data_IF_841151098922
#
_entry.id   IF_841151098922
#
_cell.length_a   1.000
_cell.length_b   1.000
_cell.length_c   1.000
_cell.angle_alpha   90.00
_cell.angle_beta   90.00
_cell.angle_gamma   90.00
#
_symmetry.space_group_name_H-M   'P 1'
#
loop_
_entity.id
_entity.type
_entity.pdbx_description
1 polymer ?
#
# COMPACT_ATOMS: atom_id res chain seq x y z
N UNK A 1 -0.38 -21.65 14.84
CA UNK A 1 -0.52 -20.37 16.86
C UNK A 1 -1.02 -19.42 16.06
N UNK A 2 -2.35 -19.16 16.11
CA UNK A 2 -2.99 -17.91 15.50
C UNK A 2 -2.73 -16.47 16.44
N UNK A 3 -1.89 -16.15 15.16
CA UNK A 3 -1.52 -13.91 15.27
C UNK A 3 -2.50 -13.26 15.09
N UNK A 4 -3.15 -12.81 15.80
CA UNK A 4 -4.24 -11.85 16.07
C UNK A 4 -3.44 -10.17 15.92
N UNK A 5 -3.91 -9.36 15.09
CA UNK A 5 -3.89 -7.95 15.41
C UNK A 5 -3.74 -7.24 16.50
N UNK A 6 -3.57 -6.46 17.39
CA UNK A 6 -3.62 -5.37 18.21
C UNK A 6 -2.86 -4.20 18.37
N UNK A 7 -3.58 -3.26 18.18
CA UNK A 7 -2.46 -1.76 18.11
C UNK A 7 -2.61 -1.16 19.62
N UNK A 8 -1.35 -0.86 20.09
CA UNK A 8 -0.74 -0.07 21.37
C UNK A 8 0.04 1.17 20.47
N UNK A 9 -0.21 2.49 21.36
CA UNK A 9 0.18 3.27 21.97
C UNK A 9 -0.52 3.85 22.80
N UNK A 10 0.40 3.76 24.18
CA UNK A 10 0.41 4.69 25.58
C UNK A 10 1.06 5.99 25.44
N UNK A 11 -0.15 6.84 26.00
CA UNK A 11 0.27 7.56 27.28
C UNK A 11 -0.79 8.52 27.40
N UNK A 12 -1.67 8.81 28.68
CA UNK A 12 -2.33 8.22 29.55
C UNK A 12 -3.55 8.78 30.28
N UNK A 13 -4.51 8.37 30.90
CA UNK A 13 -5.57 7.71 30.94
C UNK A 13 -6.79 8.17 30.91
N UNK A 14 -8.05 7.45 30.60
CA UNK A 14 -9.24 7.58 31.17
C UNK A 14 -10.35 7.27 29.44
N UNK A 15 -10.44 7.79 28.51
CA UNK A 15 -11.40 7.84 27.27
C UNK A 15 -10.26 6.44 26.07
N UNK A 16 -9.01 6.70 26.13
CA UNK A 16 -8.70 6.20 25.06
C UNK A 16 -8.80 4.18 24.74
N UNK A 17 -8.84 4.14 26.29
CA UNK A 17 -9.06 1.92 26.26
C UNK A 17 -10.58 1.60 26.22
N UNK A 18 -11.14 2.48 25.83
CA UNK A 18 -12.65 1.91 25.60
C UNK A 18 -12.76 1.97 24.03
N UNK A 19 -12.37 2.77 23.47
CA UNK A 19 -12.12 2.71 21.68
C UNK A 19 -11.62 1.52 21.69
N UNK A 20 -10.17 1.73 21.98
CA UNK A 20 -9.29 0.40 21.76
C UNK A 20 -10.14 -0.99 21.80
N UNK A 21 -10.48 -1.33 23.14
CA UNK A 21 -11.47 -2.46 23.60
C UNK A 21 -12.53 -2.73 22.28
N UNK A 22 -13.05 -1.70 22.64
CA UNK A 22 -14.03 -2.26 21.24
C UNK A 22 -13.97 -2.76 19.44
N UNK A 23 -12.62 -1.68 19.10
CA UNK A 23 -12.01 -2.75 17.77
C UNK A 23 -11.39 -3.46 17.90
N UNK A 24 -10.79 -3.82 18.92
CA UNK A 24 -10.24 -4.85 19.52
C UNK A 24 -11.08 -6.04 19.21
N UNK A 25 -12.53 -5.98 20.30
CA UNK A 25 -13.73 -7.22 20.47
C UNK A 25 -14.40 -7.51 18.78
N UNK A 26 -14.59 -6.07 17.92
CA UNK A 26 -14.91 -6.15 16.61
C UNK A 26 -14.55 -6.97 15.92
N UNK A 27 -12.44 -6.60 15.59
CA UNK A 27 -11.59 -7.30 15.33
C UNK A 27 -11.54 -9.14 15.56
N UNK A 28 -11.67 -9.38 16.65
CA UNK A 28 -11.73 -11.11 17.21
C UNK A 28 -13.93 -11.34 16.46
N UNK A 29 -14.42 -10.70 16.35
CA UNK A 29 -15.95 -11.08 16.22
C UNK A 29 -15.64 -11.41 14.71
N UNK A 30 -15.23 -10.61 13.54
CA UNK A 30 -15.13 -10.64 12.28
C UNK A 30 -13.90 -12.01 11.81
N UNK A 31 -12.98 -12.10 12.49
CA UNK A 31 -12.03 -13.62 12.90
C UNK A 31 -12.81 -14.46 12.33
N UNK A 32 -13.46 -14.32 13.83
CA UNK A 32 -14.12 -15.98 14.05
C UNK A 32 -15.61 -16.01 13.03
N UNK A 33 -16.17 -14.99 12.53
CA UNK A 33 -17.42 -15.12 12.14
C UNK A 33 -17.08 -15.06 10.36
N UNK A 34 -16.15 -15.25 9.97
CA UNK A 34 -14.98 -14.40 8.30
C UNK A 34 -16.40 -15.56 7.54
N UNK A 35 -16.31 -16.62 7.71
CA UNK A 35 -17.26 -17.82 6.57
C UNK A 35 -18.45 -17.46 6.93
N UNK A 36 -19.40 -16.49 7.84
CA UNK A 36 -20.82 -16.22 7.58
C UNK A 36 -21.17 -15.07 6.98
N UNK A 37 -19.38 -14.16 6.68
CA UNK A 37 -19.44 -12.61 6.19
C UNK A 37 -20.89 -11.79 6.81
N UNK A 38 -20.23 -11.80 8.22
CA UNK A 38 -21.49 -10.63 9.36
C UNK A 38 -21.38 -9.38 8.55
N UNK A 39 -22.42 -8.62 8.57
CA UNK A 39 -22.98 -7.43 8.03
C UNK A 39 -22.60 -6.21 9.32
N UNK A 40 -22.40 -5.12 9.09
CA UNK A 40 -21.83 -3.98 10.00
C UNK A 40 -22.85 -4.02 11.00
N UNK A 41 -24.51 -4.31 10.84
CA UNK A 41 -24.93 -4.39 12.06
C UNK A 41 -25.20 -5.70 12.86
N UNK A 42 -24.51 -6.64 13.07
CA UNK A 42 -24.16 -8.18 13.22
C UNK A 42 -22.64 -7.64 13.97
N UNK A 43 -21.75 -6.90 13.50
CA UNK A 43 -20.46 -6.57 14.13
C UNK A 43 -20.92 -5.56 15.21
N UNK A 44 -21.30 -4.46 14.54
CA UNK A 44 -21.79 -3.60 15.82
C UNK A 44 -22.28 -3.93 17.04
N UNK A 45 -23.08 -4.32 16.81
CA UNK A 45 -23.98 -5.53 17.54
C UNK A 45 -23.36 -6.34 18.79
N UNK A 46 -22.06 -6.62 18.67
CA UNK A 46 -21.22 -8.23 19.09
C UNK A 46 -20.61 -7.00 20.30
N UNK A 47 -20.27 -5.38 19.70
CA UNK A 47 -19.65 -4.38 20.60
C UNK A 47 -20.62 -3.69 21.22
N UNK A 48 -21.71 -3.84 21.34
CA UNK A 48 -23.24 -2.83 22.00
C UNK A 48 -23.15 -1.76 21.04
N UNK A 49 -23.07 -1.57 20.01
CA UNK A 49 -22.38 -0.01 19.65
C UNK A 49 -23.42 -0.08 18.09
N UNK A 50 -24.52 1.16 18.37
CA UNK A 50 -25.09 1.35 16.72
C UNK A 50 -24.13 1.35 15.68
N UNK A 51 -24.24 0.69 14.75
CA UNK A 51 -23.60 0.85 13.03
C UNK A 51 -23.02 2.30 12.75
N UNK A 52 -23.84 3.57 12.79
CA UNK A 52 -22.72 4.49 12.65
C UNK A 52 -21.93 4.90 14.21
N UNK A 53 -22.13 4.66 14.78
CA UNK A 53 -20.72 5.01 16.18
C UNK A 53 -19.65 4.14 15.50
N UNK A 54 -20.14 2.61 15.55
CA UNK A 54 -19.00 1.50 15.73
C UNK A 54 -18.16 1.85 14.20
N UNK A 55 -19.03 2.12 13.28
CA UNK A 55 -18.25 2.69 11.98
C UNK A 55 -16.95 3.95 12.20
N UNK A 56 -17.83 5.12 12.78
CA UNK A 56 -17.04 5.81 12.89
C UNK A 56 -15.74 5.34 14.03
N UNK A 57 -15.81 4.83 14.85
CA UNK A 57 -14.82 4.33 16.10
C UNK A 57 -13.91 3.38 15.35
N UNK A 58 -14.43 2.31 14.54
CA UNK A 58 -13.68 1.75 13.94
C UNK A 58 -12.75 2.58 13.09
N UNK A 59 -13.33 3.10 12.07
CA UNK A 59 -12.22 4.15 11.03
C UNK A 59 -11.29 4.80 11.59
N UNK A 60 -11.55 5.70 12.64
CA UNK A 60 -10.79 6.53 13.43
C UNK A 60 -9.54 5.55 13.91
N UNK A 61 -9.62 4.31 14.25
CA UNK A 61 -8.70 3.81 14.64
C UNK A 61 -8.00 2.45 14.07
N UNK A 62 -8.96 1.81 12.80
CA UNK A 62 -8.42 1.17 12.31
C UNK A 62 -8.04 1.55 10.93
N UNK A 63 -8.09 2.33 10.52
CA UNK A 63 -7.55 3.35 9.16
C UNK A 63 -8.49 3.11 8.23
N UNK A 64 -9.32 2.08 8.04
CA UNK A 64 -10.66 1.77 7.25
C UNK A 64 -11.99 1.49 7.78
N UNK A 65 -12.71 1.32 6.84
CA UNK A 65 -13.96 0.79 7.26
C UNK A 65 -14.12 -0.83 7.99
N UNK A 66 -15.08 -1.12 8.67
CA UNK A 66 -15.36 -2.55 9.28
C UNK A 66 -15.44 -3.49 7.59
N UNK A 67 -16.20 -2.97 7.02
CA UNK A 67 -16.55 -3.54 5.34
C UNK A 67 -15.38 -3.96 4.60
N UNK A 68 -14.05 -2.83 4.63
CA UNK A 68 -13.18 -3.07 3.61
C UNK A 68 -12.42 -4.08 4.36
N UNK A 69 -12.43 -3.86 6.06
CA UNK A 69 -11.31 -4.69 6.63
C UNK A 69 -12.12 -6.13 6.86
N UNK A 70 -13.29 -6.85 6.37
CA UNK A 70 -13.87 -7.60 6.02
C UNK A 70 -13.79 -8.61 5.17
N UNK A 71 -13.48 -7.45 3.73
CA UNK A 71 -13.18 -7.58 2.46
C UNK A 71 -11.70 -8.19 2.23
N UNK A 72 -11.17 -7.36 3.21
CA UNK A 72 -9.18 -8.05 3.46
C UNK A 72 -8.98 -9.13 4.04
N UNK A 73 -9.60 -9.69 4.95
CA UNK A 73 -9.36 -10.50 5.48
C UNK A 73 -9.71 -11.93 4.61
N UNK A 74 -11.14 -11.69 3.81
CA UNK A 74 -11.69 -12.81 3.25
C UNK A 74 -10.92 -12.93 1.80
N UNK A 75 -10.50 -12.14 1.16
CA UNK A 75 -9.33 -12.04 0.01
C UNK A 75 -7.78 -13.00 0.67
N UNK A 76 -7.25 -12.52 1.63
CA UNK A 76 -5.79 -13.26 2.03
C UNK A 76 -6.29 -14.63 2.67
N UNK A 77 -7.77 -15.21 2.90
CA UNK A 77 -7.98 -16.78 3.10
C UNK A 77 -8.25 -17.47 2.35
N UNK A 78 -8.73 -16.94 0.90
CA UNK A 78 -9.11 -17.15 -0.38
C UNK A 78 -7.99 -17.45 -1.21
N UNK A 79 -6.05 -17.03 -0.95
CA UNK A 79 -5.28 -16.53 -1.53
C UNK A 79 -4.44 -17.57 -0.88
N UNK A 80 -4.86 -18.31 0.02
CA UNK A 80 -4.11 -19.47 1.34
C UNK A 80 -4.69 -20.88 0.52
N UNK A 81 -6.14 -20.45 0.46
CA UNK A 81 -6.82 -21.85 0.23
C UNK A 81 -7.06 -21.98 -1.41
N UNK A 82 -6.67 -21.48 -2.12
CA UNK A 82 -6.48 -21.29 -3.35
C UNK A 82 -5.06 -22.00 -3.58
N UNK A 83 -3.91 -21.49 -2.87
CA UNK A 83 -3.29 -22.57 -2.71
C UNK A 83 -2.48 -23.92 -2.51
N UNK A 84 -3.23 -24.43 -1.82
CA UNK A 84 -3.72 -25.65 -1.43
C UNK A 84 -4.29 -26.45 -2.42
N UNK A 85 -4.06 -26.45 -3.79
CA UNK A 85 -5.00 -27.05 -4.55
C UNK A 85 -6.24 -26.87 -4.97
N UNK A 86 -7.46 -26.16 -3.93
CA UNK A 86 -8.61 -25.85 -3.78
C UNK A 86 -9.25 -25.49 -5.23
N UNK A 87 -10.36 -26.16 -5.72
CA UNK A 87 -11.07 -25.36 -6.73
C UNK A 87 -11.90 -23.96 -6.05
N UNK A 88 -12.29 -23.30 -7.36
CA UNK A 88 -12.59 -21.63 -7.39
C UNK A 88 -13.63 -21.89 -6.79
N UNK A 89 -14.85 -22.82 -6.84
CA UNK A 89 -16.17 -23.13 -6.24
C UNK A 89 -16.01 -23.32 -5.06
N UNK A 90 -14.79 -24.16 -4.55
CA UNK A 90 -15.03 -24.73 -3.11
C UNK A 90 -14.23 -23.78 -2.44
N UNK A 91 -13.35 -22.88 -2.98
CA UNK A 91 -12.90 -21.47 -2.15
C UNK A 91 -13.99 -20.93 -2.05
N UNK A 92 -14.87 -20.20 -2.91
CA UNK A 92 -16.01 -19.25 -2.45
C UNK A 92 -17.13 -19.69 -1.29
N UNK A 93 -17.38 -21.41 -1.49
CA UNK A 93 -18.11 -21.91 -0.73
C UNK A 93 -18.02 -21.95 0.83
N UNK A 94 -16.20 -22.14 0.83
CA UNK A 94 -15.61 -22.46 2.23
C UNK A 94 -15.40 -20.84 2.84
N UNK A 95 -15.47 -19.78 2.15
CA UNK A 95 -15.84 -18.85 2.45
C UNK A 95 -17.09 -17.58 2.55
N UNK A 96 -18.20 -18.34 2.85
CA UNK A 96 -19.13 -17.66 2.94
C UNK A 96 -20.06 -16.86 1.43
N UNK A 97 -18.85 -16.93 0.51
CA UNK A 97 -19.23 -15.99 -0.66
C UNK A 97 -20.44 -16.79 -1.27
N UNK A 98 -21.03 -15.86 -2.35
CA UNK A 98 -22.88 -16.51 -2.62
C UNK A 98 -22.44 -17.21 -3.74
N UNK A 99 -21.23 -16.97 -4.69
CA UNK A 99 -20.96 -17.69 -6.10
C UNK A 99 -19.28 -16.71 -6.29
N UNK A 100 -18.73 -17.50 -7.19
CA UNK A 100 -17.68 -17.48 -7.57
C UNK A 100 -17.11 -16.49 -8.13
N UNK A 101 -18.21 -15.24 -8.95
CA UNK A 101 -17.81 -14.72 -9.13
C UNK A 101 -17.57 -13.54 -8.02
N UNK A 102 -18.30 -13.41 -6.94
CA UNK A 102 -18.43 -12.60 -5.46
C UNK A 102 -16.51 -12.56 -5.47
N UNK A 103 -16.29 -13.98 -5.39
CA UNK A 103 -14.59 -14.69 -4.74
C UNK A 103 -13.62 -13.31 -6.01
N UNK A 104 -14.14 -13.48 -7.11
CA UNK A 104 -13.50 -12.16 -8.36
C UNK A 104 -13.63 -11.25 -7.99
N UNK A 105 -14.60 -10.82 -7.41
CA UNK A 105 -14.96 -9.17 -6.93
C UNK A 105 -14.11 -8.78 -5.56
N UNK A 106 -14.07 -9.53 -4.64
CA UNK A 106 -13.30 -9.56 -3.71
C UNK A 106 -11.73 -9.20 -3.86
N UNK A 107 -11.09 -10.32 -4.75
CA UNK A 107 -10.10 -10.43 -5.26
C UNK A 107 -9.40 -8.66 -5.60
N UNK A 108 -10.84 -7.70 -6.03
CA UNK A 108 -10.24 -7.11 -6.90
C UNK A 108 -10.65 -5.49 -6.10
N UNK A 109 -10.23 -5.91 -5.08
CA UNK A 109 -10.80 -4.36 -4.14
C UNK A 109 -9.47 -3.96 -3.62
N UNK A 110 -8.39 -3.42 -3.91
CA UNK A 110 -7.47 -2.06 -3.49
C UNK A 110 -7.00 -2.30 -4.53
N UNK A 111 -6.63 -1.64 -6.14
CA UNK A 111 -6.26 -1.77 -7.18
C UNK A 111 -4.57 -2.77 -7.63
N UNK A 112 -5.15 -3.98 -7.43
CA UNK A 112 -4.36 -5.69 -7.43
C UNK A 112 -4.62 -6.21 -8.71
N UNK A 113 -3.95 -5.79 -9.59
CA UNK A 113 -4.19 -6.68 -11.02
C UNK A 113 -4.67 -8.20 -10.56
N UNK A 114 -5.69 -8.78 -11.16
CA UNK A 114 -6.36 -9.97 -11.32
C UNK A 114 -5.28 -11.00 -11.49
N UNK A 115 -5.12 -11.88 -10.72
CA UNK A 115 -4.39 -12.83 -11.16
C UNK A 115 -4.53 -13.66 -12.65
N UNK A 116 -4.80 -13.07 -13.37
CA UNK A 116 -5.50 -13.62 -14.62
C UNK A 116 -4.57 -12.55 -15.23
N UNK A 117 -4.75 -11.10 -15.03
CA UNK A 117 -3.51 -10.35 -15.55
C UNK A 117 -2.08 -9.71 -15.29
N UNK A 118 -1.89 -10.67 -14.04
CA UNK A 118 -0.66 -10.89 -13.58
C UNK A 118 0.24 -11.81 -14.43
N UNK A 119 -0.48 -12.78 -14.90
CA UNK A 119 -0.61 -14.22 -15.52
C UNK A 119 -0.32 -14.03 -17.00
N UNK A 120 -0.90 -12.60 -17.73
CA UNK A 120 -0.90 -12.07 -18.75
C UNK A 120 0.20 -11.50 -19.31
N UNK A 121 0.86 -10.70 -18.49
CA UNK A 121 1.96 -9.88 -17.78
C UNK A 121 1.89 -8.21 -18.74
N UNK A 122 0.48 -8.18 -18.45
CA UNK A 122 -0.01 -6.68 -19.01
C UNK A 122 -0.50 -6.99 -20.55
N UNK A 123 -1.23 -8.31 -20.92
CA UNK A 123 -1.73 -8.18 -22.33
C UNK A 123 -2.83 -7.64 -22.47
N UNK A 124 -2.59 -6.66 -23.18
CA UNK A 124 -3.93 -5.75 -23.71
C UNK A 124 -3.95 -4.19 -22.64
N UNK A 125 -2.71 -4.20 -22.24
CA UNK A 125 -2.47 -2.74 -21.20
C UNK A 125 -1.56 -2.10 -22.03
N UNK A 126 -1.75 -0.94 -22.84
CA UNK A 126 -1.04 0.31 -23.12
C UNK A 126 -0.35 0.88 -21.76
N UNK A 127 1.42 0.58 -22.01
CA UNK A 127 1.62 1.77 -20.68
C UNK A 127 2.87 3.13 -21.81
N UNK A 128 2.51 4.05 -21.55
CA UNK A 128 3.11 5.34 -21.75
C UNK A 128 4.11 5.31 -20.73
N UNK A 129 5.12 6.23 -21.36
CA UNK A 129 6.01 6.60 -20.52
C UNK A 129 7.32 7.67 -21.85
N UNK A 130 7.87 8.36 -20.57
CA UNK A 130 8.57 9.30 -21.27
C UNK A 130 9.85 10.03 -19.98
N UNK A 131 10.59 10.87 -20.12
CA UNK A 131 11.79 11.60 -19.39
C UNK A 131 11.31 12.84 -19.47
N UNK A 132 11.21 13.17 -17.78
CA UNK A 132 10.87 14.58 -17.48
C UNK A 132 11.92 14.91 -17.01
N UNK A 133 12.45 16.50 -16.47
CA UNK A 133 12.89 17.42 -15.76
C UNK A 133 12.39 17.24 -14.48
N UNK A 134 12.85 17.26 -12.99
CA UNK A 134 12.08 17.28 -12.05
C UNK A 134 13.14 18.07 -11.30
N UNK A 135 12.89 18.64 -9.91
CA UNK A 135 13.77 19.57 -8.93
C UNK A 135 14.64 18.59 -8.41
N UNK A 136 14.66 16.95 -8.62
CA UNK A 136 15.38 15.70 -7.82
C UNK A 136 15.75 15.38 -9.34
N UNK A 137 16.21 16.49 -10.08
CA UNK A 137 17.01 16.01 -11.56
C UNK A 137 15.91 14.96 -12.70
N UNK A 138 16.38 14.56 -13.46
CA UNK A 138 15.59 14.05 -14.27
C UNK A 138 15.14 12.28 -14.42
N UNK A 139 13.88 12.64 -14.55
CA UNK A 139 13.37 11.18 -14.10
C UNK A 139 12.31 10.44 -15.39
N UNK A 140 12.48 9.16 -15.39
CA UNK A 140 11.62 8.27 -16.01
C UNK A 140 10.32 8.25 -15.40
N UNK A 141 9.16 8.15 -16.14
CA UNK A 141 7.85 8.14 -15.58
C UNK A 141 7.19 7.17 -16.34
N UNK A 142 6.35 6.27 -16.43
CA UNK A 142 5.09 5.58 -16.77
C UNK A 142 3.99 5.27 -16.13
N UNK A 143 2.69 5.41 -17.44
CA UNK A 143 1.35 5.47 -16.56
C UNK A 143 0.71 4.77 -17.82
N UNK A 144 -0.18 4.21 -17.37
CA UNK A 144 -1.97 3.88 -17.94
C UNK A 144 -2.96 4.60 -17.49
N UNK A 145 -4.30 4.22 -18.32
CA UNK A 145 -5.12 4.76 -17.78
C UNK A 145 -5.43 4.64 -16.45
N UNK A 146 -4.99 3.79 -15.82
CA UNK A 146 -5.22 3.82 -13.98
C UNK A 146 -4.26 3.90 -13.17
N UNK A 147 -3.60 4.65 -14.21
CA UNK A 147 -2.54 5.73 -13.35
C UNK A 147 -0.94 5.42 -13.41
N UNK A 148 0.26 6.32 -12.25
CA UNK A 148 1.31 5.97 -12.82
C UNK A 148 1.30 4.35 -12.60
N UNK A 149 2.42 3.58 -13.00
CA UNK A 149 3.14 2.22 -12.40
C UNK A 149 4.16 2.40 -12.34
N UNK A 150 5.19 3.50 -12.98
CA UNK A 150 7.12 4.04 -12.75
C UNK A 150 7.19 5.28 -12.43
N UNK A 151 8.12 5.68 -11.58
CA UNK A 151 8.84 6.66 -11.15
C UNK A 151 9.81 6.62 -10.44
N UNK A 152 11.23 6.51 -11.32
CA UNK A 152 12.90 6.16 -11.06
C UNK A 152 13.50 7.39 -11.70
N UNK A 153 14.44 7.76 -10.78
CA UNK A 153 15.41 9.28 -11.29
C UNK A 153 16.40 8.52 -11.63
N UNK A 154 16.61 8.44 -13.06
CA UNK A 154 17.52 7.83 -13.95
C UNK A 154 18.20 8.80 -15.38
N UNK A 155 19.06 9.37 -15.64
CA UNK A 155 20.19 10.24 -16.80
C UNK A 155 19.42 9.54 -18.02
N UNK A 156 18.99 8.37 -18.50
CA UNK A 156 19.05 7.68 -19.54
C UNK A 156 17.80 7.22 -19.41
N UNK A 157 16.88 7.27 -20.44
CA UNK A 157 15.69 7.01 -20.47
C UNK A 157 15.71 5.41 -21.00
N UNK A 158 15.33 4.68 -19.51
CA UNK A 158 15.38 3.19 -19.83
C UNK A 158 13.41 2.32 -19.73
N UNK A 159 13.30 1.27 -20.72
CA UNK A 159 12.38 0.83 -20.73
C UNK A 159 12.67 -0.69 -20.01
N UNK A 160 13.48 -0.91 -19.34
CA UNK A 160 13.85 -2.21 -19.08
C UNK A 160 13.57 -2.98 -17.98
N UNK A 161 13.20 -1.74 -17.08
CA UNK A 161 12.80 -2.09 -15.37
C UNK A 161 11.12 -2.39 -15.91
N UNK A 162 10.35 -0.94 -16.80
CA UNK A 162 8.82 -1.10 -16.86
C UNK A 162 8.82 -2.50 -17.88
N UNK A 163 9.27 -2.87 -18.57
CA UNK A 163 9.26 -4.11 -19.39
C UNK A 163 9.42 -5.39 -18.56
N UNK A 164 9.99 -5.73 -17.44
CA UNK A 164 10.55 -6.42 -16.65
C UNK A 164 9.17 -6.70 -15.47
N UNK A 165 8.72 -5.57 -14.83
CA UNK A 165 7.11 -5.14 -14.31
C UNK A 165 6.47 -5.49 -15.42
N UNK A 166 5.95 -5.59 -16.74
CA UNK A 166 5.24 -5.56 -17.71
C UNK A 166 5.26 -5.97 -19.24
N UNK A 167 5.84 -7.26 -19.25
CA UNK A 167 6.37 -8.23 -19.94
C UNK A 167 5.64 -7.87 -21.67
N UNK A 168 4.60 -8.05 -21.19
CA UNK A 168 3.53 -7.79 -22.60
C UNK A 168 2.65 -6.90 -22.83
N UNK A 169 3.17 -5.82 -22.10
CA UNK A 169 2.14 -4.45 -22.69
C UNK A 169 3.23 -3.50 -23.47
N UNK A 170 2.15 -2.81 -24.11
CA UNK A 170 2.73 -2.09 -25.18
C UNK A 170 3.39 -1.06 -24.63
N UNK A 171 4.27 -0.85 -24.87
CA UNK A 171 5.25 0.30 -24.55
C UNK A 171 5.44 1.84 -25.68
N UNK A 172 4.87 3.11 -25.07
CA UNK A 172 4.84 4.53 -26.52
C UNK A 172 5.17 4.81 -25.23
N UNK A 173 6.10 6.01 -26.10
CA UNK A 173 6.71 6.99 -25.85
C UNK A 173 6.51 8.54 -25.91
N UNK A 174 6.00 9.03 -24.75
CA UNK A 174 5.81 11.14 -24.85
C UNK A 174 6.22 11.15 -23.77
N UNK A 175 7.41 12.40 -24.01
CA UNK A 175 8.03 12.55 -23.26
C UNK A 175 7.43 14.28 -22.74
N UNK A 176 6.58 14.72 -23.54
CA UNK A 176 5.74 16.07 -22.99
C UNK A 176 4.80 15.67 -21.92
N UNK A 177 4.11 14.57 -21.99
CA UNK A 177 2.78 14.02 -21.58
C UNK A 177 4.11 13.64 -19.31
N UNK A 178 5.02 12.85 -20.04
CA UNK A 178 6.07 12.75 -18.97
C UNK A 178 6.31 13.93 -18.11
N UNK A 179 6.22 14.91 -18.60
CA UNK A 179 7.00 16.48 -18.36
C UNK A 179 5.56 16.73 -17.83
N UNK A 180 4.12 16.68 -18.43
CA UNK A 180 3.06 17.31 -17.40
C UNK A 180 2.92 16.50 -16.19
N UNK A 181 3.40 15.38 -16.29
CA UNK A 181 3.35 14.32 -15.14
C UNK A 181 4.44 14.66 -14.23
N UNK A 182 5.40 14.96 -14.05
CA UNK A 182 6.33 15.36 -13.39
C UNK A 182 5.65 16.93 -12.55
N UNK A 183 5.33 18.27 -13.55
CA UNK A 183 4.61 18.95 -13.16
C UNK A 183 3.50 19.00 -12.40
N UNK A 184 2.34 18.10 -11.82
CA UNK A 184 1.44 18.02 -11.29
C UNK A 184 2.23 17.36 -10.01
N UNK A 185 3.45 16.24 -10.53
CA UNK A 185 3.56 15.52 -8.84
C UNK A 185 4.75 16.66 -8.32
N UNK A 186 5.29 17.09 -8.74
CA UNK A 186 6.44 18.19 -7.46
C UNK A 186 5.51 19.81 -7.63
N UNK A 187 4.18 19.96 -8.11
CA UNK A 187 3.60 21.45 -7.72
C UNK A 187 3.85 21.38 -6.45
N UNK A 188 3.62 22.77 -5.69
CA UNK A 188 3.17 23.11 -4.33
C UNK A 188 2.03 23.21 -4.21
N UNK A 189 0.75 22.40 -5.06
CA UNK A 189 -0.46 21.68 -4.63
C UNK A 189 -0.35 20.73 -5.13
N UNK A 190 -0.04 19.55 -4.90
CA UNK A 190 0.29 18.28 -5.39
C UNK A 190 -1.40 17.68 -5.81
N UNK A 191 -1.63 17.39 -6.98
CA UNK A 191 -3.06 16.80 -7.25
C UNK A 191 -3.11 15.24 -6.77
N UNK A 192 -4.13 14.77 -6.43
CA UNK A 192 -4.69 13.30 -6.14
C UNK A 192 -4.23 12.81 -7.50
N UNK A 193 -2.70 11.80 -6.97
CA UNK A 193 -2.42 10.85 -8.03
C UNK A 193 -2.31 9.25 -7.90
N UNK A 194 -3.42 8.73 -8.84
CA UNK A 194 -3.63 7.36 -8.54
C UNK A 194 -2.09 6.21 -9.31
N UNK A 195 -2.20 5.33 -8.13
CA UNK A 195 -0.73 4.74 -8.19
C UNK A 195 -0.86 3.08 -8.78
N UNK A 196 -0.80 2.45 -9.54
CA UNK A 196 -0.34 1.41 -10.28
C UNK A 196 0.78 0.72 -9.40
N UNK A 197 0.52 -0.23 -8.32
CA UNK A 197 1.54 -0.59 -7.92
C UNK A 197 1.40 -2.62 -8.00
N UNK A 198 2.47 -2.99 -8.34
CA UNK A 198 2.95 -4.35 -8.75
C UNK A 198 4.06 -4.75 -7.60
N UNK A 199 3.65 -5.79 -6.09
CA UNK A 199 4.78 -6.65 -5.53
C UNK A 199 3.81 -7.64 -4.58
N UNK A 200 4.50 -8.14 -4.29
CA UNK A 200 4.34 -9.10 -3.27
C UNK A 200 3.79 -8.64 -2.11
N UNK A 201 2.92 -9.73 -1.64
CA UNK A 201 1.83 -8.79 -0.14
C UNK A 201 2.81 -8.24 1.00
N UNK A 202 4.19 -8.89 0.98
CA UNK A 202 4.79 -8.25 2.00
C UNK A 202 5.57 -6.95 1.36
N UNK A 203 6.03 -6.48 -0.01
CA UNK A 203 6.37 -5.35 -0.72
C UNK A 203 5.31 -4.68 -0.47
N UNK A 204 4.32 -5.10 -0.87
CA UNK A 204 2.86 -3.98 -0.96
C UNK A 204 2.59 -3.02 0.81
N UNK A 205 2.66 -4.11 1.77
CA UNK A 205 2.47 -4.16 3.42
C UNK A 205 3.19 -2.66 3.49
N UNK A 206 4.72 -3.28 2.72
CA UNK A 206 5.99 -2.06 3.83
C UNK A 206 5.85 -0.31 2.67
N UNK A 207 5.07 -0.53 1.22
CA UNK A 207 5.00 0.39 0.98
C UNK A 207 3.58 1.32 1.52
N UNK A 208 2.70 0.89 1.80
CA UNK A 208 1.51 1.10 3.24
C UNK A 208 2.04 1.53 3.91
N UNK A 209 2.92 1.04 4.46
CA UNK A 209 3.59 1.65 5.81
C UNK A 209 4.45 3.05 5.60
N UNK A 210 5.24 2.87 4.72
CA UNK A 210 5.72 4.25 3.88
C UNK A 210 4.86 5.35 3.41
N UNK A 211 3.84 5.33 2.97
CA UNK A 211 3.03 6.45 2.68
C UNK A 211 2.06 6.80 4.19
N UNK A 212 2.21 6.30 5.46
CA UNK A 212 1.61 6.89 6.84
C UNK A 212 2.75 7.85 7.00
N UNK A 213 4.04 7.62 7.10
CA UNK A 213 4.88 8.95 7.24
C UNK A 213 4.46 9.96 6.31
N UNK A 214 4.88 10.92 7.33
CA UNK A 214 4.49 12.08 6.99
C UNK A 214 5.52 13.07 5.91
N UNK A 215 5.77 13.90 5.09
CA UNK A 215 6.55 14.94 4.44
C UNK A 215 7.48 14.96 5.58
N UNK A 216 8.63 15.27 5.86
CA UNK A 216 9.88 15.81 6.85
C UNK A 216 9.91 14.81 7.80
N UNK A 217 9.01 14.03 8.08
CA UNK A 217 9.18 12.90 9.01
C UNK A 217 10.42 11.94 8.63
N UNK A 218 11.21 11.60 9.37
CA UNK A 218 11.91 10.71 9.52
C UNK A 218 11.69 9.02 9.68
N UNK A 219 12.00 7.93 9.99
CA UNK A 219 11.84 6.67 10.68
C UNK A 219 12.85 5.58 9.88
N UNK A 220 13.49 5.02 11.48
CA UNK A 220 14.29 3.94 11.20
C UNK A 220 13.77 2.47 10.33
N UNK A 221 14.41 1.47 9.85
CA UNK A 221 14.26 0.36 9.44
C UNK A 221 13.54 -0.61 10.16
N UNK A 222 14.00 -0.41 11.34
CA UNK A 222 13.12 -1.02 12.70
C UNK A 222 11.91 -0.74 12.86
N UNK A 223 11.48 0.81 12.81
CA UNK A 223 10.69 1.63 13.30
C UNK A 223 9.20 0.79 12.08
N UNK A 224 9.97 0.90 10.61
CA UNK A 224 9.06 0.95 9.60
C UNK A 224 8.82 -0.80 9.78
N UNK A 225 9.10 -1.50 10.20
CA UNK A 225 9.16 -3.17 10.45
C UNK A 225 8.30 -3.16 11.42
N UNK A 226 8.24 -1.82 12.50
CA UNK A 226 6.95 -2.16 13.38
C UNK A 226 5.68 -1.54 12.86
N UNK A 227 5.26 -0.43 11.95
CA UNK A 227 4.53 0.35 11.32
C UNK A 227 3.80 -0.89 10.69
N UNK A 228 4.85 -1.26 9.79
CA UNK A 228 4.53 -2.52 8.67
C UNK A 228 3.60 -3.76 9.72
N UNK A 229 3.79 -3.91 10.85
CA UNK A 229 3.28 -5.20 12.02
C UNK A 229 4.10 -5.98 11.70
N UNK A 230 5.38 -6.17 11.82
CA UNK A 230 6.20 -7.11 11.64
C UNK A 230 7.76 -6.46 12.49
N UNK A 231 7.94 -6.39 14.16
CA UNK A 231 9.14 -5.57 14.33
C UNK A 231 10.21 -6.68 14.02
N UNK A 232 10.15 -8.20 13.90
CA UNK A 232 11.40 -8.54 13.37
C UNK A 232 11.99 -8.58 12.12
N UNK A 233 11.36 -7.76 10.74
CA UNK A 233 11.33 -8.28 9.65
C UNK A 233 12.66 -7.13 9.07
N UNK A 234 13.50 -5.92 9.65
CA UNK A 234 13.88 -5.25 9.64
C UNK A 234 15.26 -5.85 7.91
N UNK A 235 15.92 -6.63 7.54
CA UNK A 235 16.09 -7.18 6.56
C UNK A 235 15.39 -7.25 5.28
N UNK A 236 14.52 -7.54 5.76
CA UNK A 236 13.35 -7.94 4.61
C UNK A 236 12.89 -6.54 4.20
N UNK A 237 12.52 -5.88 5.01
CA UNK A 237 12.21 -4.56 5.01
C UNK A 237 13.42 -3.65 3.58
N UNK A 238 14.69 -4.01 3.93
CA UNK A 238 15.26 -3.54 2.95
C UNK A 238 15.48 -3.80 1.82
N UNK A 239 14.82 -4.92 1.66
CA UNK A 239 15.07 -5.74 0.31
C UNK A 239 13.27 -5.07 -0.47
N UNK A 240 12.85 -4.67 0.41
CA UNK A 240 10.91 -4.37 -0.09
C UNK A 240 10.88 -3.07 -0.71
N UNK A 241 12.02 -2.30 0.20
CA UNK A 241 12.00 -0.98 -0.22
C UNK A 241 12.86 -0.90 -1.86
N UNK A 242 13.70 -1.84 -1.63
CA UNK A 242 14.94 -1.70 -2.75
C UNK A 242 14.27 -2.11 -4.28
N UNK A 243 13.22 -3.10 -4.29
CA UNK A 243 12.10 -2.86 -5.01
C UNK A 243 10.84 -2.02 -5.30
N UNK A 244 11.02 -0.84 -4.57
CA UNK A 244 9.87 0.44 -5.12
C UNK A 244 10.22 0.64 -6.12
N UNK A 245 9.47 1.09 -7.29
CA UNK A 245 9.54 1.12 -8.75
C UNK A 245 8.57 2.66 -9.01
N UNK A 246 8.14 3.48 -7.75
CA UNK A 246 7.43 4.79 -7.63
C UNK A 246 8.19 5.71 -6.89
N UNK A 247 9.42 6.12 -6.83
CA UNK A 247 10.42 6.77 -5.89
C UNK A 247 9.55 8.11 -5.93
N UNK A 248 10.14 8.90 -4.93
CA UNK A 248 9.29 10.15 -4.13
C UNK A 248 7.82 9.68 -3.57
N UNK A 249 6.76 9.22 -4.62
CA UNK A 249 5.21 9.14 -4.53
C UNK A 249 5.30 8.02 -2.93
N UNK A 250 6.25 6.88 -3.34
CA UNK A 250 6.62 6.05 -2.18
C UNK A 250 7.45 6.43 -1.64
N UNK A 251 7.62 6.94 -0.03
CA UNK A 251 8.41 7.64 0.33
C UNK A 251 9.42 7.49 1.02
N UNK A 252 10.23 5.88 0.38
CA UNK A 252 11.50 5.24 1.13
C UNK A 252 12.66 6.00 0.99
N UNK A 253 12.38 7.35 0.95
CA UNK A 253 13.48 8.22 1.56
C UNK A 253 13.65 8.67 2.93
N UNK A 254 12.52 8.86 3.28
CA UNK A 254 12.10 8.79 4.63
C UNK A 254 12.58 8.25 6.13
N UNK A 255 12.89 6.59 5.34
CA UNK A 255 14.00 5.47 6.11
C UNK A 255 15.24 6.18 6.35
N UNK A 256 15.49 5.44 7.34
CA UNK A 256 17.56 5.87 7.84
C UNK A 256 17.59 4.69 8.42
N UNK A 257 19.11 4.88 9.22
CA UNK A 257 19.52 3.79 9.76
C UNK A 257 19.07 4.07 11.47
N UNK A 258 19.08 2.93 12.18
CA UNK A 258 18.82 3.66 13.84
C UNK A 258 19.92 4.69 14.21
N UNK A 259 21.05 4.19 13.88
CA UNK A 259 21.90 5.37 14.30
C UNK A 259 22.19 6.53 13.47
N UNK A 260 21.39 6.97 12.96
CA UNK A 260 21.14 8.30 12.38
C UNK A 260 21.70 8.73 10.57
N UNK A 261 22.21 7.45 10.46
CA UNK A 261 23.19 7.72 9.49
C UNK A 261 21.73 7.15 8.12
N UNK A 262 21.92 8.11 6.84
CA UNK A 262 20.95 8.17 5.86
C UNK A 262 20.77 6.57 5.04
N UNK A 263 21.88 5.48 5.28
CA UNK A 263 21.64 4.34 4.82
C UNK A 263 21.54 4.43 2.97
N UNK A 264 21.48 3.44 2.33
CA UNK A 264 21.61 3.18 0.69
C UNK A 264 20.33 4.16 0.72
N UNK A 265 20.19 4.65 -1.34
CA UNK A 265 19.15 4.62 -1.40
C UNK A 265 19.24 4.59 -2.75
N UNK A 266 18.35 4.06 -3.43
CA UNK A 266 18.14 2.79 -5.40
C UNK A 266 18.92 4.15 -6.16
N UNK A 267 18.45 5.31 -6.13
CA UNK A 267 18.48 6.55 -7.01
C UNK A 267 20.25 7.39 -6.31
N UNK A 268 20.49 7.09 -5.62
CA UNK A 268 21.66 7.60 -4.65
C UNK A 268 21.25 8.61 -3.72
N UNK A 269 22.47 8.69 -2.51
CA UNK A 269 22.29 9.41 -1.37
C UNK A 269 22.17 10.85 -0.66
N UNK A 270 22.77 11.31 -2.15
CA UNK A 270 22.57 13.14 -2.39
C UNK A 270 21.19 13.41 -2.82
N UNK A 271 20.42 12.49 -3.83
CA UNK A 271 19.52 12.73 -4.03
C UNK A 271 18.42 12.62 -2.74
N UNK A 272 18.81 11.11 -2.31
CA UNK A 272 17.76 11.30 -0.64
C UNK A 272 17.88 12.21 0.03
N UNK A 273 19.15 12.81 0.24
CA UNK A 273 19.14 13.42 1.32
C UNK A 273 18.51 15.12 0.83
N UNK A 274 18.80 15.90 -0.26
CA UNK A 274 18.05 16.80 -1.43
C UNK A 274 16.26 16.58 -1.16
N UNK A 275 15.91 15.28 -1.15
CA UNK A 275 14.05 15.24 -1.03
C UNK A 275 14.14 15.33 0.60
N UNK A 276 14.95 15.40 1.21
CA UNK A 276 14.56 15.12 2.94
C UNK A 276 14.49 16.05 3.44
N UNK A 277 15.45 17.08 3.11
CA UNK A 277 16.09 18.52 3.00
C UNK A 277 14.54 19.31 2.20
N UNK A 278 14.52 19.17 1.21
CA UNK A 278 13.38 19.67 0.19
C UNK A 278 11.77 19.80 1.05
N UNK A 279 11.56 18.58 1.51
CA UNK A 279 10.15 18.10 2.60
C UNK A 279 10.50 18.87 4.09
N UNK A 280 11.80 19.06 4.52
CA UNK A 280 11.61 20.19 5.87
C UNK A 280 11.23 21.59 5.51
N UNK A 281 12.14 21.97 4.54
CA UNK A 281 11.67 23.58 4.24
C UNK A 281 10.40 23.40 3.89
N UNK A 282 9.50 22.82 3.45
CA UNK A 282 8.34 22.91 2.50
C UNK A 282 7.03 22.64 3.88
N UNK A 283 7.38 22.69 5.08
CA UNK A 283 6.06 22.55 6.04
C UNK A 283 5.87 23.69 6.65
N UNK A 284 4.91 23.28 6.80
CA UNK A 284 3.72 24.71 6.98
C UNK A 284 4.47 24.95 8.73
N UNK A 285 5.31 25.98 9.20
CA UNK A 285 5.91 26.31 10.30
C UNK A 285 4.45 26.11 11.05
N UNK A 286 4.96 25.40 11.75
CA UNK A 286 3.28 24.79 13.43
C UNK A 286 3.19 26.45 13.74
#
# INVERSE_FOLDING_TARGET
MFHYVFLLTMTNPAPMHRHYQIVAEAIRYIEGHLTSQPKLAEIAAAVNLSEHHFQRVFREWAGVSPKQFLQYLTKERALVALKQQCSVEQTSLQLGLSSSSRLHDLLVTTEALTPGEVKAGGKGVTIEYGQADTVFGKATLAWCARGLCYLAFEQNLTTQHIQQQWPNAQLLGDNDMAQDWANRIFSEQPSSIKLLLKGSPFQLQIWQALLRIKPGDLVSYGHLAQLAGNAKASRAVGSAMASNSIAYLIPCHRVIRANGELGQYRWGVERKRLMQAWEACHQPVQ
#
